data_IF_794853670086
#
_entry.id   IF_794853670086
#
_cell.length_a   1.000
_cell.length_b   1.000
_cell.length_c   1.000
_cell.angle_alpha   90.00
_cell.angle_beta   90.00
_cell.angle_gamma   90.00
#
_symmetry.space_group_name_H-M   'P 1'
#
loop_
_entity.id
_entity.type
_entity.pdbx_description
1 polymer ?
#
# COMPACT_ATOMS: atom_id res chain seq x y z
N UNK A 1 0.44 -13.19 -13.55
CA UNK A 1 -0.39 -13.36 -14.65
C UNK A 1 0.50 -14.70 -15.23
N UNK A 2 -0.14 -15.61 -16.14
CA UNK A 2 -0.17 -17.00 -16.69
C UNK A 2 -0.48 -17.25 -18.39
N UNK A 3 -0.06 -17.06 -19.27
CA UNK A 3 -0.09 -16.94 -20.43
C UNK A 3 0.19 -18.03 -21.28
N UNK A 4 0.72 -18.80 -22.17
CA UNK A 4 0.75 -19.39 -23.05
C UNK A 4 2.62 -19.65 -23.07
N UNK A 5 2.79 -20.65 -21.41
CA UNK A 5 3.73 -20.76 -20.81
C UNK A 5 5.05 -19.40 -20.39
N UNK A 6 4.18 -18.43 -20.15
CA UNK A 6 4.74 -16.84 -19.61
C UNK A 6 4.23 -16.46 -18.23
N UNK A 7 5.06 -16.35 -17.46
CA UNK A 7 4.72 -16.05 -16.12
C UNK A 7 5.21 -14.95 -16.06
N UNK A 8 3.89 -13.45 -15.46
CA UNK A 8 4.59 -12.40 -15.13
C UNK A 8 3.94 -12.14 -13.62
N UNK A 9 5.01 -11.31 -12.71
CA UNK A 9 4.42 -10.94 -11.28
C UNK A 9 5.23 -9.79 -10.68
N UNK A 10 3.94 -8.93 -10.41
CA UNK A 10 4.69 -7.77 -9.67
C UNK A 10 4.73 -8.17 -8.27
N UNK A 11 5.70 -7.40 -7.45
CA UNK A 11 6.06 -7.65 -6.00
C UNK A 11 5.46 -6.08 -4.94
N UNK A 12 4.90 -6.13 -4.16
CA UNK A 12 4.49 -4.82 -3.29
C UNK A 12 5.20 -5.18 -2.14
N UNK A 13 5.52 -4.11 -1.28
CA UNK A 13 5.77 -4.81 0.43
C UNK A 13 4.46 -4.05 1.00
N UNK A 14 3.60 -4.18 1.83
CA UNK A 14 3.18 -2.88 2.90
C UNK A 14 3.81 -3.10 4.32
N UNK A 15 3.48 -2.01 5.16
CA UNK A 15 3.88 -2.36 6.58
C UNK A 15 3.56 -0.96 7.00
N UNK A 16 3.34 -0.70 8.75
CA UNK A 16 3.66 0.38 9.46
C UNK A 16 4.64 1.01 9.26
N UNK A 17 4.58 2.26 9.96
CA UNK A 17 6.06 2.94 10.19
C UNK A 17 7.13 1.92 11.01
N UNK A 18 7.88 1.97 10.48
CA UNK A 18 9.01 0.84 11.46
C UNK A 18 10.27 2.19 12.59
N UNK A 19 9.16 2.37 13.47
CA UNK A 19 9.50 3.34 14.82
C UNK A 19 8.36 2.97 15.87
N UNK A 20 9.48 3.19 16.87
CA UNK A 20 8.31 2.81 18.25
C UNK A 20 7.38 3.53 18.60
N UNK A 21 6.52 4.11 18.22
CA UNK A 21 4.97 4.33 18.41
C UNK A 21 3.69 3.52 18.63
N UNK A 22 2.97 4.07 19.62
CA UNK A 22 1.93 4.35 19.61
C UNK A 22 0.77 4.90 19.86
N UNK A 23 -0.69 4.18 20.08
CA UNK A 23 -2.06 5.04 20.24
C UNK A 23 -2.46 5.01 21.89
N UNK A 24 -1.77 5.60 22.98
CA UNK A 24 -2.44 4.85 23.93
C UNK A 24 -3.70 6.08 23.81
N UNK A 25 -4.87 4.93 24.94
CA UNK A 25 -6.29 6.01 25.27
C UNK A 25 -7.71 5.63 24.68
N UNK A 26 -8.54 5.39 25.37
CA UNK A 26 -9.49 4.77 25.43
C UNK A 26 -10.46 5.73 24.16
N UNK A 27 -9.99 6.65 23.71
CA UNK A 27 -10.75 7.87 23.11
C UNK A 27 -10.53 7.35 21.71
N UNK A 28 -11.46 7.63 20.83
CA UNK A 28 -11.77 7.04 19.22
C UNK A 28 -10.37 6.91 18.50
N UNK A 29 -9.76 7.10 17.81
CA UNK A 29 -8.60 7.15 17.57
C UNK A 29 -7.78 8.13 18.01
N UNK A 30 -7.28 7.61 19.00
CA UNK A 30 -5.76 8.41 19.91
C UNK A 30 -4.90 9.35 18.87
N UNK A 31 -4.10 10.14 19.54
CA UNK A 31 -3.03 10.49 18.37
C UNK A 31 -2.12 9.82 18.89
N UNK A 32 -1.78 9.42 17.53
CA UNK A 32 -0.11 8.57 17.77
C UNK A 32 0.93 9.11 18.62
N UNK A 33 1.69 8.89 19.78
CA UNK A 33 2.86 9.09 19.93
C UNK A 33 4.38 8.42 19.97
N UNK A 34 5.39 9.10 19.69
CA UNK A 34 6.36 8.63 19.64
C UNK A 34 7.04 7.91 20.72
N UNK A 35 7.30 6.59 21.09
CA UNK A 35 7.56 6.06 22.56
C UNK A 35 9.29 5.68 22.92
N UNK A 36 9.98 5.98 21.80
CA UNK A 36 11.87 5.98 21.76
C UNK A 36 12.31 7.31 21.81
N UNK A 37 13.45 7.11 22.38
CA UNK A 37 14.11 7.91 21.83
C UNK A 37 14.85 8.14 20.17
N UNK A 38 14.89 9.58 19.54
CA UNK A 38 15.37 9.63 18.07
C UNK A 38 16.76 8.42 17.82
N UNK A 39 17.73 8.08 18.70
CA UNK A 39 18.34 7.44 18.61
C UNK A 39 18.04 5.57 18.35
N UNK A 40 17.37 5.45 19.19
CA UNK A 40 16.67 4.19 19.18
C UNK A 40 15.48 3.68 18.11
N UNK A 41 15.31 4.92 17.71
CA UNK A 41 14.42 5.00 16.16
C UNK A 41 14.74 4.61 15.09
N UNK A 42 15.99 5.54 15.12
CA UNK A 42 17.21 4.61 13.63
C UNK A 42 17.48 3.72 13.74
N UNK A 43 18.22 3.48 15.13
CA UNK A 43 18.53 2.06 15.07
C UNK A 43 17.50 0.67 14.57
N UNK A 44 15.39 1.07 14.99
CA UNK A 44 15.05 -0.04 14.85
C UNK A 44 14.85 0.20 13.02
N UNK A 45 14.91 1.34 12.60
CA UNK A 45 14.36 2.10 11.48
C UNK A 45 15.87 1.10 10.48
N UNK A 46 17.13 1.30 11.02
CA UNK A 46 17.99 0.90 10.15
C UNK A 46 17.71 -0.54 10.06
N UNK A 47 17.86 -1.80 11.03
CA UNK A 47 17.40 -2.79 11.29
C UNK A 47 16.37 -3.67 10.36
N UNK A 48 14.81 -2.49 10.50
CA UNK A 48 14.25 -3.01 9.24
C UNK A 48 14.55 -2.88 8.28
N UNK A 49 14.88 -2.12 7.55
CA UNK A 49 15.30 -1.48 6.60
C UNK A 49 16.53 -2.14 5.73
N UNK A 50 17.37 -3.00 6.44
CA UNK A 50 18.57 -4.08 6.39
C UNK A 50 18.07 -5.27 6.05
N UNK A 51 16.51 -5.82 6.80
CA UNK A 51 16.12 -6.71 6.45
C UNK A 51 15.27 -6.76 5.25
N UNK A 52 14.69 -5.41 4.88
CA UNK A 52 14.26 -5.53 3.84
C UNK A 52 15.17 -5.93 2.62
N UNK A 53 16.39 -5.29 2.81
CA UNK A 53 17.24 -5.36 1.73
C UNK A 53 17.94 -6.99 1.96
N UNK A 54 17.98 -7.50 2.61
CA UNK A 54 17.94 -8.78 2.50
C UNK A 54 17.06 -9.98 1.48
N UNK A 55 16.22 -9.20 1.73
CA UNK A 55 14.63 -10.37 1.19
C UNK A 55 14.41 -9.50 -0.50
N UNK A 56 14.78 -7.79 -0.96
CA UNK A 56 14.55 -7.61 -1.70
C UNK A 56 15.86 -6.80 -2.46
N UNK A 57 16.23 -7.47 -3.67
CA UNK A 57 17.13 -7.20 -4.75
C UNK A 57 16.55 -5.61 -5.47
N UNK A 58 17.46 -4.52 -4.85
CA UNK A 58 17.30 -3.56 -5.52
C UNK A 58 17.21 -1.91 -4.69
N UNK A 59 16.50 -0.85 -5.29
CA UNK A 59 15.98 0.31 -4.62
C UNK A 59 14.76 0.15 -3.87
N UNK A 60 14.41 0.15 -2.44
CA UNK A 60 12.65 0.01 -1.82
C UNK A 60 12.41 1.75 -2.29
N UNK A 61 11.58 1.84 -2.59
CA UNK A 61 10.33 3.22 -2.83
C UNK A 61 9.66 3.25 -2.27
N UNK A 62 9.05 3.70 -0.97
CA UNK A 62 8.60 3.95 0.18
C UNK A 62 7.58 5.00 -0.07
N UNK A 63 6.35 4.63 0.00
CA UNK A 63 5.06 5.39 -0.49
C UNK A 63 4.79 5.78 1.22
N UNK A 64 4.87 6.91 1.74
CA UNK A 64 4.01 7.13 2.68
C UNK A 64 2.38 7.99 2.46
N UNK A 65 1.86 7.28 3.33
CA UNK A 65 0.65 7.62 2.99
C UNK A 65 0.18 8.39 4.65
N UNK A 66 0.62 8.76 5.45
CA UNK A 66 0.93 9.01 6.49
C UNK A 66 0.29 10.54 6.53
N UNK A 67 -0.69 11.08 7.43
CA UNK A 67 -0.91 12.55 7.07
C UNK A 67 0.09 13.52 7.34
N UNK A 68 0.31 14.42 6.27
CA UNK A 68 0.92 15.87 6.44
C UNK A 68 0.66 16.46 7.84
N UNK A 69 -0.51 16.77 8.10
CA UNK A 69 -0.93 17.42 9.20
C UNK A 69 -2.03 17.12 10.17
N UNK A 70 -2.13 17.51 10.92
CA UNK A 70 -3.40 16.80 12.14
C UNK A 70 -2.85 15.60 12.87
N UNK A 71 -3.27 14.51 13.10
CA UNK A 71 -3.00 14.12 14.27
C UNK A 71 -1.63 12.94 13.82
N UNK A 72 -1.42 12.40 12.70
CA UNK A 72 -0.67 11.53 12.48
C UNK A 72 0.98 12.41 12.01
N UNK A 73 0.99 13.73 12.01
CA UNK A 73 2.24 14.70 11.49
C UNK A 73 3.50 13.98 12.51
N UNK A 74 3.06 13.91 13.53
CA UNK A 74 4.86 13.36 14.61
C UNK A 74 4.93 12.00 13.98
N UNK A 75 4.49 11.00 13.24
CA UNK A 75 4.84 9.74 12.97
C UNK A 75 5.03 9.69 11.72
N UNK A 76 4.70 10.88 10.99
CA UNK A 76 5.06 11.25 9.22
C UNK A 76 6.45 11.68 9.05
N UNK A 77 6.05 12.58 10.14
CA UNK A 77 7.71 13.79 10.14
C UNK A 77 9.00 12.64 10.50
N UNK A 78 8.62 11.86 11.93
CA UNK A 78 9.79 11.04 12.18
C UNK A 78 10.21 9.64 11.15
N UNK A 79 9.31 9.51 10.58
CA UNK A 79 9.49 8.87 9.35
C UNK A 79 10.48 9.31 8.20
N UNK A 80 10.31 10.19 7.69
CA UNK A 80 10.87 10.82 7.02
C UNK A 80 12.53 11.26 7.36
N UNK A 81 12.60 11.97 8.64
CA UNK A 81 13.93 12.43 9.34
C UNK A 81 14.22 11.08 9.70
N UNK A 82 14.20 9.58 9.62
CA UNK A 82 14.57 8.57 9.72
C UNK A 82 15.23 8.43 8.52
N UNK A 83 14.15 8.17 7.37
CA UNK A 83 14.70 8.01 5.81
C UNK A 83 15.92 8.73 5.97
N UNK A 84 16.16 10.52 5.87
CA UNK A 84 17.30 11.28 6.21
C UNK A 84 18.20 10.28 6.58
N UNK A 85 18.19 10.39 7.50
CA UNK A 85 19.32 9.91 8.69
C UNK A 85 19.93 8.56 8.07
N UNK A 86 19.04 7.48 7.72
CA UNK A 86 19.52 6.12 7.15
C UNK A 86 20.87 6.86 5.94
N UNK A 87 20.33 7.69 5.41
CA UNK A 87 21.03 8.09 4.01
C UNK A 87 21.58 7.11 2.79
N UNK A 88 20.48 6.34 2.47
CA UNK A 88 20.73 5.34 1.96
C UNK A 88 20.32 5.83 0.26
N UNK A 89 21.41 5.51 -0.95
CA UNK A 89 21.28 6.04 -2.52
C UNK A 89 19.91 4.94 -2.87
N UNK A 90 19.88 4.10 -2.18
CA UNK A 90 18.76 3.14 -3.23
C UNK A 90 17.38 3.12 -2.14
N UNK A 91 17.20 4.15 -1.09
CA UNK A 91 15.96 4.60 -0.64
C UNK A 91 15.58 5.32 -0.94
N UNK A 92 14.21 5.66 -1.71
CA UNK A 92 13.60 6.34 -1.92
C UNK A 92 12.29 6.81 -1.35
N UNK A 93 12.12 7.92 -1.25
CA UNK A 93 11.22 8.78 -0.60
C UNK A 93 9.55 9.09 -1.07
N UNK A 94 8.39 8.25 -1.33
CA UNK A 94 7.23 9.77 -2.22
C UNK A 94 6.47 9.65 -0.71
N UNK A 95 5.88 10.93 -0.80
CA UNK A 95 4.97 11.37 0.43
C UNK A 95 3.59 11.26 -0.57
N UNK A 96 2.74 11.00 -0.26
CA UNK A 96 1.50 11.70 -0.55
C UNK A 96 0.32 11.35 0.60
N UNK A 97 -0.32 12.46 0.56
CA UNK A 97 -1.54 13.04 1.67
C UNK A 97 -2.69 12.41 1.44
N UNK A 98 -2.64 11.16 1.38
CA UNK A 98 -4.40 10.18 1.13
C UNK A 98 -5.39 10.84 1.22
N UNK A 99 -5.06 11.64 2.72
CA UNK A 99 -6.46 12.04 3.62
C UNK A 99 -7.35 13.58 2.77
N UNK A 100 -5.75 14.21 2.17
CA UNK A 100 -5.75 15.71 1.68
C UNK A 100 -6.33 15.16 0.40
N UNK A 101 -5.35 14.31 -0.54
CA UNK A 101 -5.86 13.87 -2.00
C UNK A 101 -6.94 13.81 -2.28
N UNK A 102 -7.17 12.03 -1.60
CA UNK A 102 -8.88 11.91 -1.27
C UNK A 102 -9.56 12.05 -0.64
N UNK A 103 -9.91 13.41 -0.34
CA UNK A 103 -11.18 14.18 0.22
C UNK A 103 -12.22 13.96 -0.01
N UNK A 104 -13.36 13.34 0.81
CA UNK A 104 -14.41 13.72 -0.52
C UNK A 104 -14.71 11.92 -0.81
N UNK A 105 -13.74 11.12 -0.84
CA UNK A 105 -13.85 9.76 -1.26
C UNK A 105 -13.63 9.89 -2.37
N UNK A 106 -12.94 10.93 -3.36
CA UNK A 106 -12.34 10.93 -4.73
C UNK A 106 -10.70 9.95 -4.54
N UNK A 107 -10.86 9.25 -4.82
CA UNK A 107 -9.97 7.76 -4.74
C UNK A 107 -9.30 7.79 -6.10
N UNK A 108 -10.15 8.10 -7.11
CA UNK A 108 -9.48 8.42 -8.44
C UNK A 108 -8.09 9.30 -8.42
N UNK A 109 -8.11 10.47 -7.18
CA UNK A 109 -7.10 10.84 -7.28
C UNK A 109 -5.68 10.55 -6.77
N UNK A 110 -5.82 9.14 -6.49
CA UNK A 110 -4.47 8.54 -6.48
C UNK A 110 -3.96 8.52 -7.71
N UNK A 111 -4.70 8.78 -8.72
CA UNK A 111 -3.62 8.65 -10.17
C UNK A 111 -2.47 9.86 -10.32
N UNK A 112 -3.21 10.99 -9.48
CA UNK A 112 -1.86 11.89 -9.17
C UNK A 112 -0.29 11.14 -8.92
N UNK A 113 -0.98 10.37 -8.06
CA UNK A 113 0.62 9.54 -7.29
C UNK A 113 1.04 8.63 -8.19
N UNK A 114 0.07 8.18 -8.91
CA UNK A 114 0.60 7.06 -10.08
C UNK A 114 1.30 7.65 -11.29
N UNK A 115 0.99 8.49 -11.99
CA UNK A 115 1.44 9.31 -12.83
C UNK A 115 2.89 9.94 -12.14
N UNK A 116 3.13 10.16 -11.12
CA UNK A 116 4.26 10.96 -10.38
C UNK A 116 4.99 9.93 -10.03
N UNK A 117 4.84 8.61 -9.91
CA UNK A 117 5.66 7.27 -9.78
C UNK A 117 6.02 6.89 -11.62
N UNK A 118 4.97 7.21 -12.76
CA UNK A 118 5.24 6.06 -13.43
C UNK A 118 6.68 6.23 -13.92
N UNK A 119 6.74 7.34 -14.38
CA UNK A 119 8.77 7.74 -15.31
C UNK A 119 9.30 6.90 -14.20
N UNK A 120 9.56 7.44 -13.14
CA UNK A 120 10.80 7.06 -12.63
C UNK A 120 11.11 6.09 -11.76
N UNK A 121 9.94 5.66 -11.67
CA UNK A 121 9.82 4.29 -10.06
C UNK A 121 8.93 3.18 -10.94
N UNK A 122 7.94 3.19 -11.81
CA UNK A 122 6.87 1.76 -12.21
C UNK A 122 8.35 1.52 -13.28
N UNK A 123 7.98 2.25 -14.26
CA UNK A 123 9.08 1.81 -15.34
C UNK A 123 10.47 1.38 -15.18
N UNK A 124 11.47 2.03 -14.14
CA UNK A 124 12.65 1.78 -13.86
C UNK A 124 12.36 0.10 -13.13
N UNK A 125 11.28 -0.16 -12.06
CA UNK A 125 11.68 -1.02 -11.56
C UNK A 125 10.92 -1.95 -11.98
N UNK A 126 10.37 -2.18 -13.60
CA UNK A 126 10.33 -3.60 -14.15
C UNK A 126 9.18 -4.25 -13.56
N UNK A 127 8.90 -5.57 -14.02
CA UNK A 127 8.61 -6.56 -13.37
C UNK A 127 9.24 -8.08 -13.48
N UNK A 128 8.72 -8.96 -12.95
CA UNK A 128 9.38 -10.20 -13.14
C UNK A 128 8.80 -10.84 -14.58
N UNK A 129 9.20 -11.56 -15.42
CA UNK A 129 8.61 -11.80 -16.65
C UNK A 129 9.74 -13.49 -16.73
N UNK A 130 9.00 -14.62 -17.00
CA UNK A 130 9.78 -16.17 -16.51
C UNK A 130 9.03 -16.48 -18.03
N UNK A 131 9.84 -16.62 -18.97
CA UNK A 131 9.11 -17.89 -19.81
C UNK A 131 9.71 -19.65 -20.10
N UNK A 132 9.65 -20.29 -21.13
CA UNK A 132 9.86 -21.35 -21.21
C UNK A 132 12.01 -21.74 -20.99
N UNK A 133 11.80 -20.62 -21.99
CA UNK A 133 13.62 -20.32 -21.52
C UNK A 133 14.07 -20.11 -20.24
N UNK A 134 13.18 -19.23 -19.75
CA UNK A 134 13.66 -18.69 -17.90
C UNK A 134 13.78 -17.50 -17.60
N UNK A 135 14.48 -16.85 -16.73
CA UNK A 135 14.19 -15.08 -16.68
C UNK A 135 14.43 -14.30 -17.81
N UNK A 136 13.48 -13.78 -18.48
CA UNK A 136 13.33 -12.64 -19.67
C UNK A 136 13.58 -11.19 -18.96
N UNK A 137 12.84 -10.96 -17.79
CA UNK A 137 13.23 -9.74 -16.85
C UNK A 137 13.05 -9.94 -15.77
N UNK A 138 13.60 -9.39 -14.71
CA UNK A 138 13.93 -9.07 -13.16
C UNK A 138 13.00 -7.75 -12.62
N UNK A 139 12.18 -8.07 -11.81
CA UNK A 139 12.04 -6.91 -10.78
C UNK A 139 13.03 -6.27 -10.18
N UNK A 140 13.70 -5.16 -10.02
CA UNK A 140 14.08 -3.87 -9.70
C UNK A 140 13.86 -3.43 -8.60
N UNK A 141 13.83 -3.98 -7.05
CA UNK A 141 13.62 -3.14 -5.84
C UNK A 141 11.81 -3.23 -5.64
N UNK A 142 11.57 -2.61 -5.05
CA UNK A 142 10.21 -2.82 -4.48
C UNK A 142 9.44 -1.88 -3.89
N UNK A 143 8.18 -1.18 -4.01
CA UNK A 143 7.24 -0.75 -3.59
C UNK A 143 6.93 -1.10 -1.99
N UNK A 144 7.29 -0.20 -1.23
CA UNK A 144 6.72 -0.12 0.38
C UNK A 144 6.05 0.81 0.52
N UNK A 145 4.43 0.32 0.65
CA UNK A 145 3.77 1.19 0.84
C UNK A 145 2.99 1.41 2.29
N UNK A 146 3.13 2.55 3.11
CA UNK A 146 2.90 2.88 4.35
C UNK A 146 2.24 3.46 5.05
N UNK A 147 0.84 3.52 5.91
CA UNK A 147 -0.01 3.98 6.43
C UNK A 147 0.53 3.74 7.94
N UNK A 148 -0.66 4.60 9.15
CA UNK A 148 -0.58 4.03 10.34
C UNK A 148 -1.01 2.17 10.88
N UNK A 149 -2.32 2.18 10.24
CA UNK A 149 -2.47 0.84 9.90
C UNK A 149 -2.62 -0.11 8.97
N UNK A 150 -2.02 0.52 7.68
CA UNK A 150 -1.57 -0.36 6.69
C UNK A 150 -2.82 -1.31 6.26
N UNK A 151 -4.10 -1.19 6.25
CA UNK A 151 -5.28 -1.86 6.03
C UNK A 151 -5.57 -1.04 4.68
N UNK A 152 -6.99 -0.26 4.82
CA UNK A 152 -7.59 0.03 4.05
C UNK A 152 -7.15 1.21 2.67
N UNK A 153 -6.53 2.24 2.98
CA UNK A 153 -5.34 3.62 2.26
C UNK A 153 -4.55 2.74 1.62
N UNK A 154 -3.50 2.14 2.61
CA UNK A 154 -2.83 1.33 1.65
C UNK A 154 -3.52 0.02 0.45
N UNK A 155 -4.44 -0.58 0.92
CA UNK A 155 -4.56 -1.78 -0.55
C UNK A 155 -5.37 -1.21 -1.59
N UNK A 156 -6.22 0.78 -1.75
CA UNK A 156 -6.30 1.73 -2.57
C UNK A 156 -4.79 1.77 -3.45
N UNK A 157 -4.07 2.41 -3.14
CA UNK A 157 -3.01 2.64 -3.47
C UNK A 157 -1.76 1.65 -4.43
N UNK A 158 -1.85 0.06 -3.27
CA UNK A 158 -1.57 -0.85 -4.17
C UNK A 158 -1.88 -1.80 -5.16
N UNK A 159 -3.24 -1.86 -5.38
CA UNK A 159 -4.06 -1.61 -6.16
C UNK A 159 -4.19 -0.59 -7.57
N UNK A 160 -3.92 0.71 -7.55
CA UNK A 160 -3.80 1.35 -8.11
C UNK A 160 -2.75 1.09 -9.23
N UNK A 161 -1.03 0.85 -8.62
CA UNK A 161 -0.11 0.62 -8.31
C UNK A 161 -0.11 -0.67 -9.21
N UNK A 162 -0.31 -2.11 -8.70
CA UNK A 162 -0.78 -2.68 -9.77
C UNK A 162 -1.47 -3.08 -10.83
N UNK A 163 -2.32 -2.20 -11.02
CA UNK A 163 -3.37 -2.24 -12.28
C UNK A 163 -2.30 -1.66 -13.24
N UNK A 164 -1.42 -0.53 -13.16
CA UNK A 164 -0.42 0.19 -13.95
C UNK A 164 0.22 -0.86 -14.92
N UNK A 165 0.87 -1.45 -13.57
CA UNK A 165 1.83 -2.71 -13.56
C UNK A 165 1.28 -4.10 -14.96
N UNK A 166 0.33 -4.13 -14.66
CA UNK A 166 -0.69 -5.13 -14.99
C UNK A 166 -1.21 -4.34 -16.52
N UNK A 167 -1.36 -3.10 -16.49
CA UNK A 167 -1.67 -2.81 -18.38
C UNK A 167 -0.20 -2.93 -18.58
N UNK A 168 0.95 -2.59 -18.52
CA UNK A 168 2.04 -2.86 -18.84
C UNK A 168 2.56 -4.21 -19.26
N UNK A 169 2.04 -5.13 -18.37
CA UNK A 169 2.15 -6.39 -19.00
C UNK A 169 1.64 -6.95 -19.77
N UNK A 170 0.44 -6.83 -20.08
CA UNK A 170 -0.90 -6.62 -21.26
C UNK A 170 0.10 -6.18 -22.37
N UNK A 171 0.17 -4.84 -22.29
CA UNK A 171 0.82 -4.29 -23.24
C UNK A 171 2.07 -4.96 -23.81
N UNK A 172 2.92 -5.19 -23.53
CA UNK A 172 4.13 -6.22 -23.84
C UNK A 172 4.05 -7.33 -24.14
N UNK A 173 3.18 -7.83 -23.59
CA UNK A 173 2.98 -9.70 -23.85
C UNK A 173 1.93 -9.27 -25.53
N UNK A 174 1.35 -8.18 -26.10
CA UNK A 174 0.50 -7.93 -27.48
C UNK A 174 -0.89 -8.76 -27.01
N UNK A 175 -1.20 -8.47 -25.67
CA UNK A 175 -2.65 -8.81 -25.43
C UNK A 175 -3.96 -7.43 -25.75
N UNK A 176 -3.40 -6.63 -25.24
CA UNK A 176 -3.98 -5.14 -25.62
C UNK A 176 -3.26 -3.81 -26.50
N UNK A 177 -3.83 -3.36 -27.48
CA UNK A 177 -2.99 -2.54 -28.00
C UNK A 177 -2.86 -1.27 -26.84
N UNK A 178 -1.82 -0.25 -26.63
CA UNK A 178 -1.62 0.65 -25.70
C UNK A 178 -2.41 1.67 -25.09
N UNK A 179 -3.40 2.10 -26.13
CA UNK A 179 -4.75 3.07 -25.71
C UNK A 179 -5.81 1.88 -25.57
N UNK A 180 -6.61 0.63 -24.93
CA UNK A 180 -7.41 -0.10 -24.91
C UNK A 180 -7.52 -0.20 -23.77
N UNK A 181 -6.80 0.07 -22.48
CA UNK A 181 -6.88 -0.25 -21.28
C UNK A 181 -7.04 -1.71 -20.62
N UNK A 182 -7.20 -2.38 -19.32
CA UNK A 182 -7.54 -3.46 -19.04
C UNK A 182 -9.34 -4.03 -19.81
N UNK A 183 -9.36 -5.05 -20.23
CA UNK A 183 -10.88 -5.31 -21.12
C UNK A 183 -11.30 -5.50 -20.10
N UNK A 184 -12.80 -5.18 -19.84
CA UNK A 184 -13.86 -5.17 -18.62
C UNK A 184 -14.10 -6.29 -17.68
N UNK A 185 -13.84 -7.51 -18.94
CA UNK A 185 -13.89 -9.00 -18.09
C UNK A 185 -12.61 -8.80 -16.93
N UNK A 186 -11.30 -8.74 -17.76
CA UNK A 186 -10.25 -8.86 -16.73
C UNK A 186 -10.32 -8.00 -15.46
N UNK A 187 -11.11 -6.79 -15.72
CA UNK A 187 -10.50 -5.76 -14.75
C UNK A 187 -11.50 -6.03 -13.60
N UNK A 188 -12.61 -7.27 -13.92
CA UNK A 188 -13.23 -7.61 -13.13
C UNK A 188 -12.67 -8.21 -12.13
N UNK A 189 -12.02 -9.29 -12.48
CA UNK A 189 -11.27 -10.22 -11.53
C UNK A 189 -9.94 -9.36 -11.19
N UNK A 190 -9.87 -8.45 -11.39
CA UNK A 190 -8.25 -7.65 -10.95
C UNK A 190 -9.42 -7.20 -9.47
N UNK A 191 -9.83 -6.45 -9.94
CA UNK A 191 -10.80 -5.92 -8.69
C UNK A 191 -11.39 -6.89 -7.41
N UNK A 192 -11.90 -7.62 -8.01
CA UNK A 192 -12.17 -9.09 -7.51
C UNK A 192 -11.17 -9.67 -5.94
N UNK A 193 -10.50 -9.54 -6.63
CA UNK A 193 -9.15 -10.68 -6.27
C UNK A 193 -8.14 -9.34 -5.08
N UNK A 194 -8.17 -7.97 -5.36
CA UNK A 194 -7.76 -7.36 -4.58
C UNK A 194 -8.51 -6.74 -2.95
N UNK A 195 -9.64 -6.66 -3.82
CA UNK A 195 -10.80 -6.55 -2.77
C UNK A 195 -10.65 -8.08 -1.57
N UNK A 196 -10.55 -8.99 -2.23
CA UNK A 196 -10.76 -9.39 -1.52
C UNK A 196 -9.19 -10.06 -0.58
N UNK A 197 -7.89 -9.41 -1.09
CA UNK A 197 -6.66 -9.37 -0.34
C UNK A 197 -7.33 -8.43 0.67
N UNK A 198 -7.97 -7.09 0.17
CA UNK A 198 -8.41 -6.48 2.00
C UNK A 198 -8.47 -6.78 2.27
N UNK A 199 -9.81 -7.65 2.38
CA UNK A 199 -10.66 -8.17 3.39
C UNK A 199 -10.32 -9.47 3.84
N UNK A 200 -8.70 -9.85 3.72
CA UNK A 200 -8.33 -10.82 4.02
C UNK A 200 -7.57 -10.63 5.03
N UNK A 201 -6.83 -9.71 4.75
CA UNK A 201 -5.86 -8.70 5.62
C UNK A 201 -6.42 -8.26 6.67
N UNK A 202 -7.73 -7.32 6.38
CA UNK A 202 -8.30 -6.35 7.46
C UNK A 202 -8.81 -7.66 8.33
N UNK A 203 -9.58 -9.07 7.89
CA UNK A 203 -10.09 -9.96 8.72
C UNK A 203 -8.80 -10.53 9.84
N UNK A 204 -7.71 -10.82 9.71
CA UNK A 204 -6.55 -10.86 10.61
C UNK A 204 -6.03 -10.18 11.73
N UNK A 205 -6.23 -8.52 11.14
CA UNK A 205 -5.55 -7.54 11.66
C UNK A 205 -6.44 -6.91 12.52
N UNK A 206 -7.61 -6.51 11.62
CA UNK A 206 -8.53 -5.45 12.38
C UNK A 206 -10.10 -6.64 12.94
N UNK A 207 -10.16 -8.28 12.50
CA UNK A 207 -11.18 -9.18 13.21
C UNK A 207 -12.53 -8.68 12.32
N UNK A 208 -12.28 -7.91 10.99
CA UNK A 208 -13.39 -7.40 9.89
C UNK A 208 -13.00 -7.14 8.92
N UNK A 209 -14.07 -7.17 8.01
CA UNK A 209 -13.75 -7.03 6.45
C UNK A 209 -13.07 -5.32 6.39
N UNK A 210 -12.23 -5.23 5.18
CA UNK A 210 -11.53 -4.32 4.90
C UNK A 210 -12.93 -2.97 4.52
N UNK A 211 -12.68 -1.95 4.69
CA UNK A 211 -13.78 -0.70 4.48
C UNK A 211 -13.05 -0.14 3.22
N UNK A 212 -14.17 0.26 2.39
CA UNK A 212 -14.34 0.25 1.37
C UNK A 212 -14.16 -0.40 -0.28
N UNK A 213 -14.71 -1.53 0.50
CA UNK A 213 -14.36 -2.82 -0.87
C UNK A 213 -15.15 -2.84 -1.92
N UNK A 214 -16.38 -1.95 -1.83
CA UNK A 214 -17.72 -1.48 -2.90
C UNK A 214 -16.33 -1.11 -4.17
N UNK A 215 -15.33 0.20 -3.59
CA UNK A 215 -14.55 0.89 -4.76
C UNK A 215 -13.92 0.32 -5.08
N UNK A 216 -13.15 -0.53 -4.67
CA UNK A 216 -12.15 -1.75 -4.91
C UNK A 216 -12.71 -2.68 -5.70
N UNK A 217 -13.87 -3.29 -5.71
CA UNK A 217 -14.88 -3.74 -6.59
C UNK A 217 -15.13 -3.48 -7.68
N UNK A 218 -16.05 -2.08 -7.61
CA UNK A 218 -16.79 -1.89 -8.76
C UNK A 218 -15.90 -0.58 -9.42
N UNK A 219 -14.64 0.07 -8.80
CA UNK A 219 -14.62 1.18 -9.11
C UNK A 219 -15.58 2.09 -8.37
N UNK A 220 -16.25 2.06 -7.93
CA UNK A 220 -17.47 3.34 -7.22
C UNK A 220 -17.74 2.89 -5.56
N UNK A 221 -17.97 3.93 -5.04
CA UNK A 221 -18.61 4.05 -3.93
C UNK A 221 -20.70 4.09 -3.83
N UNK A 222 -21.23 3.35 -3.18
CA UNK A 222 -22.43 2.81 -2.60
C UNK A 222 -22.78 3.23 -1.17
N UNK A 223 -24.05 3.48 -1.26
CA UNK A 223 -24.69 3.57 0.22
C UNK A 223 -24.36 2.72 1.02
N UNK A 224 -25.07 1.45 0.51
CA UNK A 224 -24.87 0.48 0.94
C UNK A 224 -23.18 -0.06 1.24
N UNK A 225 -22.54 0.26 0.76
CA UNK A 225 -20.73 -0.07 1.03
C UNK A 225 -20.49 0.99 2.20
N UNK A 226 -21.58 1.79 1.77
CA UNK A 226 -21.07 3.24 2.70
C UNK A 226 -21.67 2.90 4.99
N UNK A 227 -22.54 2.11 4.25
CA UNK A 227 -23.16 1.70 6.03
C UNK A 227 -22.34 0.62 6.22
N UNK A 228 -22.17 -0.71 5.31
CA UNK A 228 -21.32 -1.65 5.73
C UNK A 228 -20.23 -1.07 5.92
N UNK A 229 -19.63 0.07 5.69
CA UNK A 229 -18.06 0.63 6.26
C UNK A 229 -18.34 1.08 7.58
N UNK A 230 -19.28 1.76 7.94
CA UNK A 230 -20.19 2.05 9.44
C UNK A 230 -19.88 0.59 10.13
N UNK A 231 -20.77 -0.38 9.97
CA UNK A 231 -20.72 -1.42 10.62
C UNK A 231 -19.07 -1.85 11.18
N UNK A 232 -18.33 -1.91 9.99
CA UNK A 232 -17.19 -2.17 10.40
C UNK A 232 -16.23 -1.65 11.14
N UNK A 233 -16.30 -0.33 10.75
CA UNK A 233 -16.09 0.88 11.68
C UNK A 233 -15.99 0.58 13.43
N UNK A 234 -16.84 0.58 13.64
CA UNK A 234 -18.02 0.25 14.66
C UNK A 234 -17.78 -0.98 15.51
N UNK A 235 -17.38 -2.06 14.63
CA UNK A 235 -16.82 -3.50 15.03
C UNK A 235 -15.61 -3.23 15.55
N UNK A 236 -14.66 -2.83 14.67
CA UNK A 236 -13.05 -3.10 14.69
C UNK A 236 -12.72 -2.09 16.07
N UNK A 237 -14.05 -0.70 16.49
CA UNK A 237 -13.65 0.14 17.44
C UNK A 237 -13.86 -0.43 18.75
N UNK A 238 -15.00 -1.57 18.85
CA UNK A 238 -15.57 -2.12 19.95
C UNK A 238 -14.30 -3.81 20.10
N UNK A 239 -13.93 -4.64 18.78
CA UNK A 239 -13.24 -5.30 19.19
C UNK A 239 -11.39 -4.99 19.79
N UNK A 240 -10.70 -3.68 19.28
CA UNK A 240 -10.02 -3.20 19.75
C UNK A 240 -10.06 -2.64 21.46
N UNK A 241 -11.06 -2.39 21.51
CA UNK A 241 -11.42 -1.55 22.81
C UNK A 241 -11.46 -2.34 23.95
N UNK A 242 -12.22 -3.63 24.13
CA UNK A 242 -12.98 -4.61 24.83
C UNK A 242 -12.51 -6.30 24.13
N UNK A 243 -11.50 -6.59 23.50
CA UNK A 243 -10.84 -8.06 23.27
C UNK A 243 -9.71 -7.59 22.95
N UNK A 244 -9.34 -7.12 22.23
CA UNK A 244 -7.68 -6.79 22.53
C UNK A 244 -6.79 -5.88 24.00
N UNK A 245 -7.63 -5.51 24.61
CA UNK A 245 -7.49 -5.03 25.78
C UNK A 245 -6.96 -5.88 27.02
N UNK A 246 -7.60 -7.24 26.34
CA UNK A 246 -7.17 -8.29 27.74
C UNK A 246 -6.35 -9.18 26.84
N UNK A 247 -6.11 -9.33 26.05
CA UNK A 247 -4.54 -9.86 25.40
C UNK A 247 -2.84 -9.01 25.69
#
# INVERSE_FOLDING_TARGET
>A
MYVHDILTYFLQVRGSVPLYWSQPGIRYRPPPKLDATPDEDLAAFTSHFNQEYSVYDGPITCVSLVEKSGREKVIGDAYMDNALALNRADLNFVYFDFHEYCRGMKFENVNILIEALEEDYIKAMRYCWLDKHGVVCQQRGVFRVNCIDCLDRTNVVQTAIAKTVLENQLIKLGLIPPEAGIPPKLRSVFQGLWANNGDALSKQYAGTNALKGDFTRTGERNLSGLMKDGMNSASRYYLNQFRDAYR
#
